data_IF_258168317405
#
_entry.id   IF_258168317405
#
_cell.length_a   1.000
_cell.length_b   1.000
_cell.length_c   1.000
_cell.angle_alpha   90.00
_cell.angle_beta   90.00
_cell.angle_gamma   90.00
#
_symmetry.space_group_name_H-M   'P 1'
#
loop_
_entity.id
_entity.type
_entity.pdbx_description
1 polymer ?
#
# COMPACT_ATOMS: atom_id res chain seq x y z
N UNK A 1 8.11 0.41 -24.35
CA UNK A 1 8.84 -0.62 -23.30
C UNK A 1 7.61 -1.24 -22.43
N UNK A 2 7.21 -2.32 -22.76
CA UNK A 2 5.83 -3.11 -21.75
C UNK A 2 6.20 -2.95 -20.39
N UNK A 3 5.04 -2.71 -19.39
CA UNK A 3 5.08 -2.84 -17.99
C UNK A 3 3.85 -3.25 -17.35
N UNK A 4 4.29 -4.66 -16.99
CA UNK A 4 3.77 -5.88 -16.77
C UNK A 4 3.31 -5.67 -15.22
N UNK A 5 3.71 -4.54 -14.35
CA UNK A 5 3.60 -4.30 -13.28
C UNK A 5 2.60 -3.76 -11.95
N UNK A 6 2.00 -2.23 -12.84
CA UNK A 6 1.57 -1.12 -12.50
C UNK A 6 0.21 -0.68 -13.47
N UNK A 7 -1.05 -0.54 -12.69
CA UNK A 7 -1.56 0.07 -13.20
C UNK A 7 -1.46 1.40 -14.35
N UNK A 8 -2.09 1.55 -15.46
CA UNK A 8 -1.84 2.52 -16.71
C UNK A 8 -2.14 3.95 -15.83
N UNK A 9 -2.98 3.94 -15.33
CA UNK A 9 -2.53 5.69 -14.35
C UNK A 9 -1.52 5.85 -13.02
N UNK A 10 -0.94 4.51 -12.71
CA UNK A 10 0.07 4.74 -11.79
C UNK A 10 1.11 5.34 -13.29
N UNK A 11 1.28 5.06 -14.20
CA UNK A 11 2.41 5.37 -15.07
C UNK A 11 2.54 6.34 -15.71
N UNK A 12 1.31 6.96 -15.71
CA UNK A 12 1.09 8.58 -16.74
C UNK A 12 1.80 9.16 -16.33
N UNK A 13 2.50 9.29 -15.29
CA UNK A 13 3.20 10.47 -14.99
C UNK A 13 4.43 10.17 -15.32
N UNK A 14 5.25 9.15 -14.41
CA UNK A 14 6.55 8.68 -14.97
C UNK A 14 6.78 8.71 -16.25
N UNK A 15 5.57 8.10 -17.16
CA UNK A 15 5.34 7.84 -18.46
C UNK A 15 5.96 9.52 -19.98
N UNK A 16 4.80 10.42 -19.07
CA UNK A 16 5.18 11.44 -19.54
C UNK A 16 6.31 12.28 -19.24
N UNK A 17 6.69 12.43 -17.98
CA UNK A 17 8.36 12.86 -17.62
C UNK A 17 9.31 12.45 -17.98
N UNK A 18 9.54 10.84 -18.00
CA UNK A 18 10.92 10.60 -18.18
C UNK A 18 10.70 9.36 -19.05
N UNK A 19 10.02 8.72 -20.18
CA UNK A 19 9.78 7.59 -20.83
C UNK A 19 9.23 8.30 -22.07
N UNK A 20 8.99 9.49 -22.60
CA UNK A 20 8.83 9.73 -23.74
C UNK A 20 6.95 9.18 -24.08
N UNK A 21 6.35 8.54 -23.15
CA UNK A 21 5.34 8.01 -23.93
C UNK A 21 5.53 6.53 -24.39
N UNK A 22 6.41 6.07 -24.25
CA UNK A 22 7.04 4.25 -24.68
C UNK A 22 6.41 3.67 -23.33
N UNK A 23 6.37 3.65 -22.55
CA UNK A 23 5.36 2.80 -21.15
C UNK A 23 4.56 2.57 -22.06
N UNK A 24 4.19 0.66 -22.38
CA UNK A 24 2.88 0.61 -22.30
C UNK A 24 2.27 -0.46 -21.56
N UNK A 25 1.28 -0.42 -20.50
CA UNK A 25 0.53 -0.87 -19.72
C UNK A 25 0.64 -2.14 -19.73
N UNK A 26 0.71 -3.04 -19.81
CA UNK A 26 0.13 -3.85 -19.95
C UNK A 26 -0.05 -5.31 -18.61
N UNK A 27 -0.80 -4.66 -17.54
CA UNK A 27 -0.89 -5.20 -16.44
C UNK A 27 -2.31 -5.97 -16.32
N UNK A 28 -2.04 -6.99 -15.53
CA UNK A 28 -3.08 -8.09 -16.03
C UNK A 28 -4.51 -7.55 -14.54
N UNK A 29 -5.37 -8.68 -14.42
CA UNK A 29 -6.51 -8.81 -13.40
C UNK A 29 -5.76 -7.83 -11.95
N UNK A 30 -4.74 -9.04 -11.68
CA UNK A 30 -4.52 -8.16 -10.01
C UNK A 30 -3.94 -6.98 -10.06
N UNK A 31 -3.24 -6.22 -10.90
CA UNK A 31 -2.79 -5.05 -11.17
C UNK A 31 -3.89 -3.90 -10.74
N UNK A 32 -5.50 -4.67 -11.34
CA UNK A 32 -6.52 -4.28 -11.81
C UNK A 32 -7.59 -4.32 -10.42
N UNK A 33 -7.05 -4.97 -9.39
CA UNK A 33 -7.71 -5.70 -8.19
C UNK A 33 -8.65 -4.63 -7.25
N UNK A 34 -7.91 -3.09 -6.98
CA UNK A 34 -8.23 -2.49 -6.48
C UNK A 34 -9.56 -1.24 -7.08
N UNK A 35 -9.06 -1.33 -8.20
CA UNK A 35 -10.34 -0.61 -8.76
C UNK A 35 -11.78 -1.01 -8.57
N UNK A 36 -12.57 0.02 -8.24
CA UNK A 36 -14.08 -0.23 -7.65
C UNK A 36 -14.16 -0.09 -6.15
N UNK A 37 -13.10 -0.45 -5.56
CA UNK A 37 -13.19 -0.67 -4.01
C UNK A 37 -13.43 0.56 -3.61
N UNK A 38 -14.62 0.50 -2.37
CA UNK A 38 -14.77 1.32 -1.68
C UNK A 38 -13.77 2.20 -0.59
N UNK A 39 -12.37 2.04 -0.46
CA UNK A 39 -11.39 2.26 0.13
C UNK A 39 -11.07 3.80 -0.77
N UNK A 40 -11.04 3.48 -1.78
CA UNK A 40 -10.60 4.35 -3.31
C UNK A 40 -11.66 5.65 -3.11
N UNK A 41 -10.89 6.92 -2.31
CA UNK A 41 -11.96 8.38 -3.07
C UNK A 41 -11.79 8.39 -4.37
N UNK A 42 -11.35 8.09 -5.14
CA UNK A 42 -11.78 7.82 -6.68
C UNK A 42 -11.86 6.16 -7.31
N UNK A 43 -12.90 5.62 -7.24
CA UNK A 43 -13.02 3.92 -7.59
C UNK A 43 -12.04 3.61 -8.85
N UNK A 44 -12.23 4.57 -10.02
CA UNK A 44 -11.28 4.51 -11.29
C UNK A 44 -10.29 4.88 -10.97
N UNK A 45 -9.34 5.56 -9.63
CA UNK A 45 -8.06 5.74 -9.52
C UNK A 45 -7.38 4.91 -8.48
N UNK A 46 -6.03 4.35 -8.56
CA UNK A 46 -5.75 3.09 -7.76
C UNK A 46 -4.52 3.64 -6.81
N UNK A 47 -4.89 4.62 -6.68
CA UNK A 47 -4.08 5.46 -5.87
C UNK A 47 -4.74 6.58 -4.87
N UNK A 48 -4.02 6.52 -3.32
CA UNK A 48 -4.94 7.14 -2.45
C UNK A 48 -3.47 8.41 -1.88
N UNK A 49 -3.68 9.53 -2.01
CA UNK A 49 -2.83 10.18 -1.19
C UNK A 49 -3.90 11.11 0.16
N UNK A 50 -3.15 10.61 1.13
CA UNK A 50 -3.40 10.82 2.64
C UNK A 50 -3.09 11.49 3.28
N UNK A 51 -2.99 13.36 3.37
CA UNK A 51 -1.71 14.01 4.34
C UNK A 51 -2.86 14.15 5.85
N UNK A 52 -1.29 13.71 6.53
CA UNK A 52 -1.72 13.27 7.84
C UNK A 52 -0.72 14.27 8.41
N UNK A 53 -1.52 15.38 9.23
CA UNK A 53 -1.09 17.01 10.28
C UNK A 53 -0.27 16.29 11.06
N UNK A 54 0.44 15.47 11.37
CA UNK A 54 1.13 15.07 12.53
C UNK A 54 2.68 15.66 12.53
N UNK A 55 3.48 15.28 14.09
CA UNK A 55 4.72 15.97 14.16
C UNK A 55 6.10 14.96 14.30
N UNK A 56 6.73 14.77 13.57
CA UNK A 56 8.08 13.91 13.66
C UNK A 56 8.94 14.47 15.03
N UNK A 57 8.91 13.13 15.08
CA UNK A 57 9.56 12.82 16.36
C UNK A 57 10.77 11.82 16.36
N UNK A 58 11.70 11.71 17.63
CA UNK A 58 13.21 10.84 17.30
C UNK A 58 13.76 10.83 19.33
N UNK A 59 13.51 9.43 19.20
CA UNK A 59 14.07 8.92 20.38
C UNK A 59 15.43 9.50 20.86
N UNK A 60 15.95 9.76 21.96
CA UNK A 60 17.23 10.61 22.32
C UNK A 60 18.14 10.03 22.00
N UNK A 61 18.27 8.72 22.17
CA UNK A 61 19.52 7.67 21.38
C UNK A 61 19.32 7.22 19.94
N UNK A 62 18.18 7.76 18.96
CA UNK A 62 18.15 7.25 17.82
C UNK A 62 18.68 8.58 16.80
N UNK A 63 19.04 8.57 15.76
CA UNK A 63 19.17 9.69 14.63
C UNK A 63 17.69 9.35 14.16
N UNK A 64 16.68 8.34 13.78
CA UNK A 64 16.09 8.32 13.09
C UNK A 64 14.53 8.93 13.43
N UNK A 65 14.14 9.48 12.43
CA UNK A 65 12.82 9.70 13.09
C UNK A 65 11.61 8.79 12.60
N UNK A 66 10.13 9.43 13.35
CA UNK A 66 9.01 8.58 13.52
C UNK A 66 7.89 9.50 13.78
N UNK A 67 6.38 9.30 12.95
CA UNK A 67 5.16 9.91 13.39
C UNK A 67 4.25 9.10 13.99
N UNK A 68 4.02 9.29 15.02
CA UNK A 68 3.03 8.76 15.73
C UNK A 68 1.30 8.90 14.88
N UNK A 69 0.91 9.65 14.45
CA UNK A 69 0.01 9.59 13.75
C UNK A 69 0.16 8.80 12.25
N UNK A 70 1.01 9.20 11.60
CA UNK A 70 1.17 8.32 10.65
C UNK A 70 1.40 6.50 10.47
N UNK A 71 2.14 6.13 12.12
CA UNK A 71 1.76 4.61 12.54
C UNK A 71 0.23 4.62 12.98
N UNK A 72 -0.47 5.38 13.48
CA UNK A 72 -1.79 5.11 13.46
C UNK A 72 -2.94 5.36 12.41
N UNK A 73 -2.48 6.08 11.57
CA UNK A 73 -3.02 5.70 10.05
C UNK A 73 -2.81 4.58 9.10
N UNK A 74 -1.69 4.51 9.43
CA UNK A 74 -0.81 3.13 8.22
C UNK A 74 -1.85 1.93 9.27
N UNK A 75 -1.94 1.84 10.44
CA UNK A 75 -2.73 0.97 11.42
C UNK A 75 -3.79 0.65 10.65
N UNK A 76 -4.94 1.59 10.57
CA UNK A 76 -6.59 1.99 10.62
C UNK A 76 -6.29 1.45 9.00
N UNK A 77 -5.46 1.40 8.32
CA UNK A 77 -5.50 1.11 6.99
C UNK A 77 -5.42 -0.48 6.50
N UNK A 78 -4.46 -0.21 7.32
CA UNK A 78 -4.43 -2.83 7.61
C UNK A 78 -5.56 -3.10 7.77
N UNK A 79 -5.68 -2.82 8.73
CA UNK A 79 -7.20 -3.00 10.16
C UNK A 79 -8.62 -2.82 8.78
N UNK A 80 -8.88 -1.83 7.94
CA UNK A 80 -9.70 -1.90 7.26
C UNK A 80 -9.45 -2.61 5.81
N UNK A 81 -7.84 -3.07 5.57
CA UNK A 81 -7.55 -3.88 4.65
C UNK A 81 -8.43 -5.11 4.51
N UNK A 82 -7.83 -5.46 5.70
CA UNK A 82 -8.31 -7.01 6.37
C UNK A 82 -9.29 -7.57 6.37
N UNK A 83 -10.71 -6.12 6.69
CA UNK A 83 -11.89 -6.32 7.13
C UNK A 83 -12.73 -6.13 5.65
N UNK A 84 -11.86 -5.73 4.73
CA UNK A 84 -12.50 -5.68 3.23
C UNK A 84 -12.67 -7.37 2.74
N UNK A 85 -10.71 -7.53 3.26
CA UNK A 85 -10.92 -9.33 2.41
C UNK A 85 -12.08 -10.11 3.42
N UNK A 86 -11.63 -10.06 4.82
CA UNK A 86 -12.37 -10.71 5.48
C UNK A 86 -13.87 -11.22 5.27
N UNK A 87 -14.77 -10.32 4.81
CA UNK A 87 -16.04 -10.15 4.58
C UNK A 87 -17.14 -10.45 3.50
N UNK A 88 -17.53 -11.42 3.43
CA UNK A 88 -18.20 -12.42 2.81
C UNK A 88 -19.29 -12.03 2.19
N UNK A 89 -19.48 -10.32 2.37
CA UNK A 89 -20.47 -9.43 2.02
C UNK A 89 -19.80 -8.23 1.23
N UNK A 90 -18.91 -8.76 0.28
CA UNK A 90 -18.61 -7.73 -0.93
C UNK A 90 -19.57 -8.13 -1.98
N UNK A 91 -20.88 -8.27 -2.04
CA UNK A 91 -21.69 -8.41 -2.83
C UNK A 91 -21.94 -7.81 -4.15
N UNK A 92 -21.06 -6.60 -4.61
CA UNK A 92 -21.06 -5.86 -5.70
C UNK A 92 -19.33 -6.14 -6.59
N UNK A 93 -18.91 -6.95 -6.47
CA UNK A 93 -18.02 -7.25 -7.01
C UNK A 93 -17.89 -9.06 -7.80
N UNK A 94 -17.23 -8.51 -8.95
CA UNK A 94 -17.91 -10.05 -9.77
C UNK A 94 -16.88 -11.16 -8.99
N UNK A 95 -17.22 -12.16 -9.44
CA UNK A 95 -17.02 -13.25 -8.25
C UNK A 95 -15.13 -13.38 -8.90
N UNK A 96 -14.47 -13.11 -9.97
CA UNK A 96 -13.19 -13.55 -10.44
C UNK A 96 -12.51 -12.19 -9.25
N UNK A 97 -12.87 -11.42 -8.62
CA UNK A 97 -12.36 -10.45 -8.32
C UNK A 97 -12.73 -10.44 -6.63
N UNK A 98 -13.22 -10.98 -6.34
CA UNK A 98 -13.01 -11.17 -4.88
C UNK A 98 -11.60 -11.03 -3.91
N UNK A 99 -12.18 -10.19 -3.40
CA UNK A 99 -10.91 -9.70 -2.47
C UNK A 99 -10.20 -10.76 -1.46
N UNK A 100 -11.24 -11.58 -1.24
CA UNK A 100 -10.55 -13.19 -0.68
C UNK A 100 -9.44 -13.75 -0.89
N UNK A 101 -8.60 -13.58 -1.88
CA UNK A 101 -7.32 -13.62 -2.03
C UNK A 101 -6.56 -12.46 -1.73
N UNK A 102 -7.16 -11.28 -1.16
CA UNK A 102 -6.02 -10.08 -1.15
C UNK A 102 -6.02 -9.64 0.15
N UNK A 103 -6.07 -10.42 1.33
CA UNK A 103 -5.98 -10.08 2.73
C UNK A 103 -5.94 -11.35 3.21
N UNK A 104 -4.35 -11.82 2.79
CA UNK A 104 -3.18 -12.21 3.25
C UNK A 104 -2.37 -10.87 3.74
N UNK A 105 -1.18 -10.58 4.74
CA UNK A 105 -0.46 -10.05 4.82
C UNK A 105 0.74 -9.98 3.96
N UNK A 106 1.28 -11.18 3.12
CA UNK A 106 1.99 -11.19 2.36
C UNK A 106 1.58 -10.07 0.91
N UNK A 107 -0.11 -10.09 1.06
CA UNK A 107 -0.40 -9.12 -0.36
C UNK A 107 0.17 -7.20 -0.36
N UNK A 108 0.06 -7.15 0.70
CA UNK A 108 0.43 -5.70 1.40
C UNK A 108 1.69 -5.39 1.89
N UNK A 109 2.18 -4.39 1.01
CA UNK A 109 4.02 -3.88 1.64
C UNK A 109 3.69 -2.49 2.39
N UNK A 110 4.59 -2.32 3.53
CA UNK A 110 4.16 -0.77 3.88
C UNK A 110 5.63 -0.47 3.70
N UNK A 111 6.13 0.60 3.32
CA UNK A 111 7.27 1.48 2.98
C UNK A 111 7.53 3.00 3.84
N UNK A 112 8.22 2.76 4.70
CA UNK A 112 9.16 4.30 4.52
C UNK A 112 10.40 4.21 5.09
N UNK A 113 10.80 5.55 4.79
CA UNK A 113 12.38 5.33 4.50
C UNK A 113 13.16 5.59 6.12
N UNK A 114 12.14 5.80 7.43
CA UNK A 114 12.74 5.66 8.69
C UNK A 114 12.82 4.68 8.92
N UNK A 115 13.97 3.85 9.85
CA UNK A 115 13.64 2.45 10.20
C UNK A 115 13.32 3.07 11.85
N UNK A 116 12.96 4.11 12.64
CA UNK A 116 12.68 4.17 13.66
C UNK A 116 10.89 3.95 13.36
N UNK A 117 10.35 4.46 12.30
CA UNK A 117 9.14 4.29 11.72
C UNK A 117 9.14 2.75 11.20
N UNK A 118 9.64 2.05 10.58
CA UNK A 118 9.43 1.10 10.90
C UNK A 118 8.95 -0.04 12.29
N UNK A 119 9.94 0.24 12.58
CA UNK A 119 9.74 -0.69 13.96
C UNK A 119 8.31 0.05 15.16
N UNK A 120 8.28 1.09 14.78
CA UNK A 120 6.85 2.03 15.69
C UNK A 120 5.59 1.21 14.46
N UNK A 121 6.00 0.86 13.53
CA UNK A 121 4.05 0.81 12.81
C UNK A 121 4.45 -0.90 12.72
N UNK A 122 5.76 -2.11 12.95
CA UNK A 122 6.01 -3.47 13.09
C UNK A 122 4.94 -3.43 14.98
N UNK A 123 5.52 -2.55 15.79
CA UNK A 123 4.85 -2.61 17.18
C UNK A 123 3.25 -2.42 16.91
N UNK A 124 2.60 -1.51 16.21
CA UNK A 124 1.41 -1.12 16.05
C UNK A 124 0.98 -2.16 15.70
N UNK A 125 0.69 -3.33 14.36
CA UNK A 125 0.96 -4.08 14.15
C UNK A 125 0.75 -5.24 14.62
N UNK A 126 1.34 -5.76 15.45
CA UNK A 126 1.80 -6.98 15.94
C UNK A 126 0.60 -7.51 17.04
N UNK A 127 0.00 -6.73 17.27
CA UNK A 127 -1.05 -6.38 17.98
C UNK A 127 -2.79 -7.29 16.91
N UNK A 128 -2.48 -7.21 15.80
CA UNK A 128 -3.30 -7.20 14.66
C UNK A 128 -3.34 -8.53 14.20
N UNK A 129 -4.66 -8.97 13.21
CA UNK A 129 -4.74 -9.74 12.33
C UNK A 129 -3.35 -9.93 11.37
N UNK A 130 -2.86 -8.59 10.80
CA UNK A 130 -2.54 -7.57 9.93
C UNK A 130 -0.34 -8.19 10.54
N UNK A 131 -0.22 -8.47 11.91
CA UNK A 131 1.19 -8.47 12.41
C UNK A 131 1.99 -9.32 11.31
N UNK A 132 1.73 -9.95 10.29
CA UNK A 132 2.57 -10.45 9.53
C UNK A 132 2.52 -9.94 8.22
N UNK A 133 1.91 -8.34 7.86
CA UNK A 133 2.80 -7.59 6.71
C UNK A 133 4.11 -7.11 7.02
N UNK A 134 4.51 -7.07 5.97
CA UNK A 134 5.92 -6.46 5.57
C UNK A 134 6.18 -4.96 6.19
N UNK A 135 6.84 -4.79 6.57
CA UNK A 135 7.02 -3.15 6.58
C UNK A 135 8.33 -3.11 6.45
N UNK A 136 9.03 -2.30 5.80
CA UNK A 136 10.51 -2.24 5.83
C UNK A 136 10.97 -0.75 4.53
N UNK A 137 11.91 -0.60 4.96
CA UNK A 137 12.98 0.89 3.69
C UNK A 137 12.20 0.31 2.54
N UNK A 138 12.84 1.31 1.71
CA UNK A 138 12.86 1.77 0.51
C UNK A 138 14.19 0.54 -0.32
N UNK A 139 14.67 0.65 0.14
CA UNK A 139 16.15 -0.57 -0.15
C UNK A 139 15.68 -2.04 0.27
N UNK A 140 15.27 -2.40 1.27
CA UNK A 140 14.66 -3.62 1.49
C UNK A 140 13.67 -4.31 0.38
N UNK A 141 12.73 -2.93 -0.29
CA UNK A 141 11.65 -3.47 -1.00
C UNK A 141 12.38 -3.86 -2.48
N UNK A 142 13.37 -3.28 -2.97
CA UNK A 142 13.87 -3.18 -3.67
C UNK A 142 14.16 -4.85 -4.29
N UNK A 143 13.45 -4.72 -5.99
CA UNK A 143 13.34 -5.72 -6.56
C UNK A 143 12.00 -6.68 -5.94
N UNK A 144 11.81 -5.95 -5.49
CA UNK A 144 9.91 -7.08 -4.91
C UNK A 144 8.47 -6.35 -5.48
N UNK A 145 7.64 -7.60 -6.16
CA UNK A 145 6.27 -6.99 -6.06
C UNK A 145 5.43 -7.59 -5.10
N UNK A 146 4.78 -6.73 -5.17
CA UNK A 146 3.47 -6.58 -4.08
C UNK A 146 2.12 -6.34 -4.49
N UNK A 147 1.15 -6.69 -4.14
CA UNK A 147 -0.51 -6.42 -4.83
C UNK A 147 -0.60 -4.94 -4.48
N UNK A 148 -0.11 -4.58 -3.55
CA UNK A 148 -0.92 -2.93 -2.50
C UNK A 148 0.52 -2.78 -2.02
N UNK A 149 1.05 -1.19 -1.94
CA UNK A 149 2.24 -0.51 -1.09
C UNK A 149 1.28 0.46 -0.09
N UNK A 150 1.68 0.56 0.92
CA UNK A 150 1.70 1.71 1.62
C UNK A 150 2.78 2.64 1.92
N UNK A 151 2.91 3.52 0.64
CA UNK A 151 4.45 4.28 1.30
C UNK A 151 4.04 5.47 2.58
N UNK A 152 4.63 5.75 3.17
CA UNK A 152 5.14 6.85 4.34
C UNK A 152 6.23 8.21 3.87
#
# INVERSE_FOLDING_TARGET
>A
MKNFRSHASILQYPNDCFYKNDLEACGNQHTNAFIGSTILPNPNYPIIFHAIPGLDQREANSPSFFNVDEVLQVKAYAEELHRLGAGENCVSWPKALRLNDLTVPDDVGIITPYHGQVLKIRKALATTAMSGVKVASVEEYQGQVWKMYIPL
#
